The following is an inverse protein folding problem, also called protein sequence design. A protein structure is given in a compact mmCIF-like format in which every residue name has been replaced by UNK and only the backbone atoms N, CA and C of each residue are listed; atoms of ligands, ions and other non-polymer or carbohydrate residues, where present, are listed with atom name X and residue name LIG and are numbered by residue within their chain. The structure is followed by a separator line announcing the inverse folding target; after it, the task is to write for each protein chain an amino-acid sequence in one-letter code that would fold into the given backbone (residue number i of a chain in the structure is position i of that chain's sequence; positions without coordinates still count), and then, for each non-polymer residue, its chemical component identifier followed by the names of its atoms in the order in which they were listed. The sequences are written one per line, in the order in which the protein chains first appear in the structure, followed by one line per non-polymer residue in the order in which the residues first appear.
data_IF_232753061076
#
_entry.id   IF_232753061076
#
_cell.length_a   1.000
_cell.length_b   1.000
_cell.length_c   1.000
_cell.angle_alpha   90.00
_cell.angle_beta   90.00
_cell.angle_gamma   90.00
#
_symmetry.space_group_name_H-M   'P 1'
#
loop_
_entity.id
_entity.type
_entity.pdbx_description
1 polymer ?
#
# COMPACT_ATOMS: atom_id res chain seq x y z
N UNK A 1 -16.99 11.03 3.20
CA UNK A 1 -15.67 10.49 2.55
C UNK A 1 -15.60 10.60 1.23
N UNK A 2 -15.06 11.77 0.55
CA UNK A 2 -15.05 11.84 -0.82
C UNK A 2 -14.14 10.74 -1.79
N UNK A 3 -14.94 10.17 -2.52
CA UNK A 3 -13.59 9.32 -3.44
C UNK A 3 -14.14 9.98 -5.00
N UNK A 4 -12.67 10.08 -5.39
CA UNK A 4 -12.37 11.01 -6.61
C UNK A 4 -11.89 10.00 -7.53
N UNK A 5 -13.35 9.55 -8.74
CA UNK A 5 -12.95 8.81 -10.16
C UNK A 5 -12.58 9.60 -11.07
N UNK A 6 -11.79 9.06 -11.34
CA UNK A 6 -11.75 9.68 -13.16
C UNK A 6 -11.84 8.41 -13.91
N UNK A 7 -12.97 8.87 -14.37
CA UNK A 7 -14.01 8.06 -15.53
C UNK A 7 -13.39 7.86 -16.85
N UNK A 8 -13.95 6.35 -17.20
CA UNK A 8 -13.91 5.73 -18.36
C UNK A 8 -12.98 4.60 -18.34
N UNK A 9 -13.14 2.96 -19.02
CA UNK A 9 -14.32 2.58 -19.46
C UNK A 9 -15.17 2.06 -18.57
N UNK A 10 -15.96 1.67 -18.95
CA UNK A 10 -16.99 0.44 -18.40
C UNK A 10 -16.03 -0.88 -18.92
N UNK A 11 -16.06 -2.25 -18.08
CA UNK A 11 -15.41 -3.12 -18.40
C UNK A 11 -14.27 -3.95 -17.80
N UNK A 12 -13.49 -3.41 -17.07
CA UNK A 12 -12.64 -3.63 -16.31
C UNK A 12 -12.54 -4.82 -15.29
N UNK A 13 -11.22 -5.47 -15.13
CA UNK A 13 -11.06 -6.39 -14.01
C UNK A 13 -11.12 -5.68 -12.65
N UNK A 14 -12.40 -5.99 -12.27
CA UNK A 14 -12.10 -5.03 -10.83
C UNK A 14 -11.09 -5.65 -9.55
N UNK A 15 -10.53 -5.00 -9.34
CA UNK A 15 -9.26 -4.82 -8.74
C UNK A 15 -9.56 -4.96 -6.75
N UNK A 16 -10.43 -4.34 -6.58
CA UNK A 16 -10.91 -3.90 -5.23
C UNK A 16 -12.04 -3.30 -5.25
N UNK A 17 -13.32 -4.17 -4.79
CA UNK A 17 -14.79 -3.97 -4.36
C UNK A 17 -15.17 -3.91 -2.97
N UNK A 18 -15.99 -2.88 -2.74
CA UNK A 18 -16.12 -3.15 -1.02
C UNK A 18 -17.71 -2.40 -1.67
N UNK A 19 -18.46 -3.36 -0.44
CA UNK A 19 -20.01 -3.15 -0.89
C UNK A 19 -20.33 -2.90 0.72
N UNK A 20 -21.17 -2.28 0.76
CA UNK A 20 -22.05 -2.23 2.07
C UNK A 20 -21.03 -2.47 3.25
N UNK A 21 -19.81 -1.87 3.41
CA UNK A 21 -18.96 -2.45 4.34
C UNK A 21 -19.23 -1.45 5.75
N UNK A 22 -19.27 -1.94 6.96
CA UNK A 22 -19.50 -1.54 7.67
C UNK A 22 -17.97 -1.92 9.02
N UNK A 23 -17.64 -1.07 9.81
CA UNK A 23 -16.69 -1.13 11.04
C UNK A 23 -16.63 -0.73 12.03
N UNK A 24 -17.03 -1.48 12.92
CA UNK A 24 -16.98 -0.81 14.47
C UNK A 24 -15.51 -0.86 15.45
N UNK A 25 -15.41 -0.31 16.12
CA UNK A 25 -14.04 -0.94 17.61
C UNK A 25 -15.09 -0.92 18.72
N UNK A 26 -14.22 -1.87 19.50
CA UNK A 26 -15.06 -1.60 21.02
C UNK A 26 -13.70 -1.48 21.95
N UNK A 27 -13.57 0.12 22.32
CA UNK A 27 -12.73 0.61 23.38
C UNK A 27 -13.71 0.64 24.74
N UNK A 28 -12.79 -0.41 25.66
CA UNK A 28 -13.54 -0.75 27.13
C UNK A 28 -14.81 -1.68 26.90
N UNK A 29 -15.88 -0.48 26.93
CA UNK A 29 -17.63 -0.72 26.51
C UNK A 29 -18.01 0.03 25.82
N UNK A 30 -17.41 0.95 25.02
CA UNK A 30 -18.13 2.01 24.05
C UNK A 30 -17.87 1.51 22.41
N UNK A 31 -18.83 0.99 21.52
CA UNK A 31 -18.88 0.73 20.56
C UNK A 31 -18.53 1.93 19.92
N UNK A 32 -17.43 2.29 18.91
CA UNK A 32 -17.21 3.28 18.06
C UNK A 32 -17.34 3.00 16.53
N UNK A 33 -18.19 3.27 16.17
CA UNK A 33 -18.55 3.34 14.46
C UNK A 33 -17.79 3.84 13.97
N UNK A 34 -16.28 3.60 13.22
CA UNK A 34 -15.25 3.84 12.32
C UNK A 34 -15.93 3.81 10.51
N UNK A 35 -16.49 3.27 10.12
CA UNK A 35 -16.79 2.87 8.86
C UNK A 35 -18.63 2.19 8.79
N UNK A 36 -19.12 3.29 8.06
CA UNK A 36 -20.74 3.15 7.52
C UNK A 36 -21.05 2.99 6.15
N UNK A 37 -21.26 2.23 6.01
CA UNK A 37 -21.73 2.14 5.07
C UNK A 37 -21.04 2.46 3.26
N UNK A 38 -19.61 2.09 3.56
CA UNK A 38 -18.82 2.39 2.42
C UNK A 38 -19.07 1.28 1.29
N UNK A 39 -19.57 2.31 0.03
CA UNK A 39 -19.25 1.37 -0.87
C UNK A 39 -18.20 1.82 -2.04
N UNK A 40 -17.31 0.81 -2.21
CA UNK A 40 -16.00 1.70 -3.42
C UNK A 40 -15.80 0.51 -4.45
N UNK A 41 -15.58 1.13 -5.81
CA UNK A 41 -14.86 -0.12 -6.38
C UNK A 41 -13.80 0.68 -7.19
N UNK A 42 -12.67 -0.22 -8.04
CA UNK A 42 -11.64 0.02 -8.48
C UNK A 42 -11.40 -1.21 -9.55
N UNK A 43 -11.02 -0.41 -10.81
CA UNK A 43 -10.13 -1.76 -11.72
C UNK A 43 -8.75 -1.42 -11.67
N UNK A 44 -8.14 -2.90 -12.22
CA UNK A 44 -6.90 -3.11 -12.53
C UNK A 44 -6.64 -1.81 -13.13
N UNK A 45 -5.16 -1.14 -13.13
CA UNK A 45 -4.61 0.52 -13.50
C UNK A 45 -5.09 1.40 -13.17
N UNK A 46 -5.97 1.61 -12.55
CA UNK A 46 -7.12 2.74 -12.17
C UNK A 46 -6.60 3.70 -11.06
N UNK A 47 -6.16 5.02 -11.05
CA UNK A 47 -5.77 5.31 -9.78
C UNK A 47 -6.92 5.70 -9.06
N UNK A 48 -7.18 6.06 -7.84
CA UNK A 48 -8.09 6.08 -7.06
C UNK A 48 -7.38 7.08 -5.60
N UNK A 49 -8.43 8.16 -5.81
CA UNK A 49 -7.95 8.59 -4.50
C UNK A 49 -9.19 9.09 -3.53
N UNK A 50 -8.48 8.97 -2.25
CA UNK A 50 -9.59 9.12 -1.09
C UNK A 50 -9.25 10.34 -0.02
N UNK A 51 -10.28 10.82 -0.34
CA UNK A 51 -10.32 12.22 0.60
C UNK A 51 -10.97 12.37 1.76
N UNK A 52 -10.96 12.79 2.71
CA UNK A 52 -11.71 12.64 3.95
C UNK A 52 -11.16 13.64 5.20
N UNK A 53 -11.31 13.78 6.45
CA UNK A 53 -11.54 14.99 7.38
C UNK A 53 -10.69 13.72 8.20
N UNK A 54 -9.95 13.78 8.80
CA UNK A 54 -8.89 13.44 9.89
C UNK A 54 -9.82 12.86 11.06
N UNK A 55 -9.69 11.73 11.21
CA UNK A 55 -11.17 10.88 11.88
C UNK A 55 -11.86 9.97 11.02
N UNK A 56 -12.13 10.14 9.78
CA UNK A 56 -12.96 9.43 9.36
C UNK A 56 -13.14 8.39 8.83
N UNK A 57 -12.33 7.42 9.26
CA UNK A 57 -11.73 6.15 9.23
C UNK A 57 -11.00 5.76 7.60
N UNK A 58 -10.43 6.93 7.00
CA UNK A 58 -9.62 6.66 5.73
C UNK A 58 -8.35 5.11 5.99
N UNK A 59 -8.28 5.58 7.35
CA UNK A 59 -6.96 4.49 7.43
C UNK A 59 -7.42 3.17 7.74
N UNK A 60 -8.88 2.89 8.13
CA UNK A 60 -9.53 1.75 8.91
C UNK A 60 -9.76 1.23 7.24
N UNK A 61 -10.46 2.18 6.40
CA UNK A 61 -10.35 1.47 5.09
C UNK A 61 -9.46 1.25 4.22
N UNK A 62 -8.39 1.79 4.19
CA UNK A 62 -6.96 1.22 3.88
C UNK A 62 -6.71 0.01 4.51
N UNK A 63 -6.61 -0.19 5.65
CA UNK A 63 -6.11 -1.54 6.29
C UNK A 63 -6.48 -2.67 6.20
N UNK A 64 -8.47 -2.00 5.31
CA UNK A 64 -9.43 -3.84 5.02
C UNK A 64 -9.32 -3.55 3.36
N UNK A 65 -8.42 -2.60 3.21
CA UNK A 65 -8.13 -2.88 1.46
C UNK A 65 -6.43 -3.62 1.20
N UNK A 66 -5.65 -3.46 2.43
CA UNK A 66 -4.09 -3.79 2.73
C UNK A 66 -4.20 -5.31 3.30
N UNK A 67 -5.85 -5.91 3.68
CA UNK A 67 -5.99 -7.10 4.61
C UNK A 67 -5.44 -7.63 5.61
N UNK A 68 -5.38 -5.97 6.59
CA UNK A 68 -4.69 -6.15 8.03
C UNK A 68 -6.04 -6.55 8.54
N UNK A 69 -7.36 -6.12 7.99
CA UNK A 69 -8.57 -5.92 8.92
C UNK A 69 -9.73 -6.85 7.60
N UNK A 70 -10.49 -7.16 8.45
CA UNK A 70 -11.71 -7.76 7.77
C UNK A 70 -12.74 -6.52 8.16
N UNK A 71 -13.89 -6.81 7.12
CA UNK A 71 -15.06 -5.83 7.55
C UNK A 71 -15.86 -6.30 8.58
N UNK A 72 -16.32 -5.53 9.35
CA UNK A 72 -17.54 -6.21 10.83
C UNK A 72 -18.54 -6.46 9.68
N UNK A 73 -19.26 -5.92 8.68
CA UNK A 73 -20.39 -6.29 8.07
C UNK A 73 -20.18 -6.10 7.05
N UNK A 74 -20.94 -6.23 5.62
CA UNK A 74 -21.07 -6.06 4.43
C UNK A 74 -20.02 -7.39 3.82
N UNK A 75 -19.31 -6.38 2.14
CA UNK A 75 -18.55 -7.66 1.65
C UNK A 75 -17.07 -6.96 1.27
N UNK A 76 -15.87 -6.92 1.05
CA UNK A 76 -14.72 -6.86 0.94
C UNK A 76 -14.15 -7.43 -0.30
N UNK A 77 -13.91 -7.27 -1.24
CA UNK A 77 -12.57 -7.96 -2.42
C UNK A 77 -11.94 -7.41 -3.07
N UNK A 78 -10.74 -8.40 -2.70
CA UNK A 78 -9.62 -8.26 -3.49
C UNK A 78 -8.57 -8.94 -4.52
N UNK A 79 -9.04 -8.42 -5.90
CA UNK A 79 -8.78 -9.54 -7.50
C UNK A 79 -10.18 -10.33 -7.39
N UNK A 80 -11.08 -10.22 -7.13
CA UNK A 80 -12.65 -11.26 -6.85
C UNK A 80 -12.35 -12.16 -5.46
N UNK A 81 -11.26 -11.96 -4.81
CA UNK A 81 -11.51 -12.92 -3.62
C UNK A 81 -11.39 -12.21 -2.08
N UNK A 82 -12.82 -12.47 -1.57
CA UNK A 82 -13.47 -12.12 -0.97
C UNK A 82 -12.53 -12.37 0.76
N UNK A 83 -12.42 -11.26 1.35
CA UNK A 83 -11.50 -11.44 2.41
C UNK A 83 -12.49 -12.01 3.49
N UNK A 84 -13.55 -11.97 3.74
CA UNK A 84 -14.37 -12.38 5.00
C UNK A 84 -14.02 -13.82 5.05
N UNK A 85 -13.87 -14.61 3.46
CA UNK A 85 -14.04 -16.17 3.46
C UNK A 85 -12.43 -16.41 3.77
N UNK A 86 -11.19 -15.79 3.49
CA UNK A 86 -9.66 -16.31 3.11
C UNK A 86 -9.38 -16.39 4.69
N UNK A 87 -8.28 -17.48 4.58
CA UNK A 87 -7.63 -18.13 5.91
C UNK A 87 -6.59 -17.12 6.14
N UNK A 88 -6.23 -16.64 7.44
CA UNK A 88 -5.42 -15.39 7.45
C UNK A 88 -3.92 -15.98 6.87
N UNK A 89 -3.22 -17.24 6.72
CA UNK A 89 -2.44 -17.61 5.75
C UNK A 89 -2.56 -17.18 4.24
N UNK A 90 -3.44 -17.03 4.06
CA UNK A 90 -4.35 -16.19 2.47
C UNK A 90 -3.88 -15.18 2.29
N UNK A 91 -4.35 -14.54 3.32
CA UNK A 91 -4.52 -12.88 3.64
C UNK A 91 -3.20 -12.37 3.89
N UNK A 92 -2.40 -12.86 4.71
CA UNK A 92 -0.97 -12.77 4.54
C UNK A 92 -0.10 -12.89 3.57
N UNK A 93 -0.57 -13.85 2.08
CA UNK A 93 0.46 -13.80 1.33
C UNK A 93 -0.19 -13.36 0.30
N UNK A 94 -1.64 -12.61 0.38
CA UNK A 94 -1.87 -11.74 -0.66
C UNK A 94 -1.26 -10.56 -0.20
N UNK A 95 -1.40 -9.92 0.96
CA UNK A 95 -0.80 -8.67 1.33
C UNK A 95 0.43 -8.94 1.02
N UNK A 96 1.53 -10.14 1.34
CA UNK A 96 2.86 -9.92 1.07
C UNK A 96 3.54 -9.63 -0.71
N UNK A 97 2.57 -10.22 -1.38
CA UNK A 97 2.88 -10.23 -2.95
C UNK A 97 2.39 -9.45 -3.72
N UNK A 98 1.28 -9.34 -3.39
CA UNK A 98 0.33 -8.55 -4.63
C UNK A 98 -0.34 -6.69 -3.66
N UNK A 99 -0.14 -6.69 -2.72
CA UNK A 99 -0.41 -5.71 -2.05
C UNK A 99 0.76 -4.62 -1.49
N UNK A 100 1.07 -3.61 -1.92
CA UNK A 100 2.69 -2.30 -1.51
C UNK A 100 2.02 -1.19 -1.19
N UNK A 101 2.36 -0.66 -0.09
CA UNK A 101 2.40 0.27 0.89
C UNK A 101 3.25 1.24 0.81
N UNK A 102 2.98 2.78 0.20
CA UNK A 102 4.18 3.99 0.85
C UNK A 102 3.38 4.63 1.65
N UNK A 103 4.24 4.46 2.91
CA UNK A 103 3.77 5.36 4.01
C UNK A 103 4.22 6.76 4.04
N UNK A 104 3.76 7.79 4.81
CA UNK A 104 4.30 9.26 5.03
C UNK A 104 5.25 8.96 5.17
N UNK A 105 5.19 8.21 6.25
CA UNK A 105 7.17 8.18 7.01
C UNK A 105 7.77 7.36 6.51
N UNK A 106 7.53 6.86 5.14
CA UNK A 106 8.38 6.27 4.60
C UNK A 106 9.15 4.29 4.94
N UNK A 107 8.88 4.50 6.30
CA UNK A 107 9.18 3.08 6.80
C UNK A 107 10.15 2.37 6.22
N UNK A 108 11.33 3.08 6.09
CA UNK A 108 13.03 2.61 5.80
C UNK A 108 13.63 1.56 7.13
N UNK A 109 14.12 1.09 6.88
CA UNK A 109 14.79 0.93 7.94
C UNK A 109 16.21 1.01 8.13
N UNK A 110 16.83 2.06 9.33
CA UNK A 110 17.72 2.86 8.94
C UNK A 110 19.07 2.32 9.00
N UNK A 111 18.87 1.22 9.66
CA UNK A 111 20.07 0.49 10.01
C UNK A 111 21.08 -0.59 8.71
N UNK A 112 19.52 -0.64 7.75
CA UNK A 112 19.89 -1.25 6.72
C UNK A 112 19.91 -0.40 5.26
N UNK A 113 21.02 -1.10 4.41
CA UNK A 113 21.36 -0.43 3.32
C UNK A 113 20.40 -0.27 2.38
N UNK A 114 20.42 0.41 1.41
CA UNK A 114 18.95 1.00 0.19
C UNK A 114 18.84 -0.68 -0.49
N UNK A 115 19.58 -1.42 -0.81
CA UNK A 115 19.72 -2.81 -0.70
C UNK A 115 18.51 -3.29 -0.41
N UNK A 116 19.31 -3.29 1.09
CA UNK A 116 18.60 -4.93 2.13
C UNK A 116 17.27 -3.94 2.77
N UNK A 117 16.87 -2.86 2.20
CA UNK A 117 15.48 -2.01 2.67
C UNK A 117 14.39 -2.89 1.34
N UNK A 118 15.23 -2.76 0.38
CA UNK A 118 14.28 -3.10 -1.07
C UNK A 118 14.18 -4.72 -0.70
N UNK A 119 14.96 -5.71 -0.50
CA UNK A 119 15.05 -7.06 -0.48
C UNK A 119 14.34 -6.81 1.05
N UNK A 120 13.98 -6.70 2.11
CA UNK A 120 13.23 -6.93 3.29
C UNK A 120 11.53 -7.88 2.91
N UNK A 121 10.82 -7.59 2.26
CA UNK A 121 10.07 -8.53 1.87
C UNK A 121 9.95 -9.55 1.48
N UNK A 122 11.13 -9.82 0.79
CA UNK A 122 11.85 -11.47 0.11
C UNK A 122 11.20 -11.95 1.43
N UNK A 123 12.01 -11.71 2.57
CA UNK A 123 12.30 -13.05 3.25
C UNK A 123 11.31 -13.05 4.02
N UNK A 124 10.02 -12.75 4.35
CA UNK A 124 8.45 -12.93 4.51
C UNK A 124 8.23 -13.75 3.47
N UNK A 125 7.89 -13.17 1.93
CA UNK A 125 7.45 -13.62 1.43
C UNK A 125 8.43 -13.31 -0.47
N UNK A 126 8.92 -14.56 -0.84
CA UNK A 126 9.72 -14.17 -2.37
C UNK A 126 8.80 -15.02 -3.23
N UNK A 127 8.83 -14.43 -4.12
CA UNK A 127 8.40 -15.01 -5.49
C UNK A 127 9.01 -16.53 -6.27
N UNK A 128 8.81 -17.14 -6.66
CA UNK A 128 9.71 -18.80 -6.61
C UNK A 128 10.18 -18.00 -8.24
N UNK A 129 11.23 -18.70 -8.68
CA UNK A 129 11.85 -18.45 -9.86
C UNK A 129 12.32 -16.90 -10.40
N UNK A 130 12.49 -16.06 -9.05
CA UNK A 130 13.14 -14.23 -9.16
C UNK A 130 14.39 -14.30 -8.51
N UNK A 131 15.35 -13.53 -9.32
CA UNK A 131 16.18 -13.18 -8.58
C UNK A 131 16.37 -11.96 -8.15
N UNK A 132 15.53 -12.20 -6.42
CA UNK A 132 15.45 -10.91 -6.04
C UNK A 132 16.86 -9.98 -6.32
N UNK A 133 18.00 -10.08 -5.69
CA UNK A 133 19.09 -9.21 -5.92
C UNK A 133 19.31 -8.68 -7.16
N UNK A 134 18.74 -9.22 -8.45
CA UNK A 134 18.88 -8.28 -9.69
C UNK A 134 17.63 -7.93 -9.70
N UNK A 135 16.84 -7.64 -9.32
CA UNK A 135 15.69 -7.30 -9.59
C UNK A 135 15.89 -5.71 -8.58
N UNK A 136 15.94 -6.09 -7.23
CA UNK A 136 16.51 -5.36 -6.50
C UNK A 136 16.76 -4.15 -7.44
N UNK A 137 18.50 -4.58 -8.05
CA UNK A 137 19.20 -3.68 -8.30
C UNK A 137 19.08 -2.73 -9.61
N UNK A 138 17.96 -3.73 -10.28
CA UNK A 138 17.22 -2.55 -11.61
C UNK A 138 16.27 -1.84 -11.12
N UNK A 139 15.58 -2.09 -10.18
CA UNK A 139 14.82 -1.30 -9.23
C UNK A 139 15.72 0.43 -8.83
N UNK A 140 16.51 -0.43 -7.92
CA UNK A 140 17.61 1.39 -7.48
C UNK A 140 18.08 1.67 -8.31
N UNK A 141 18.12 1.22 -10.24
CA UNK A 141 18.32 2.00 -10.96
C UNK A 141 17.55 2.79 -11.66
N UNK A 142 16.74 2.41 -11.79
CA UNK A 142 15.28 2.79 -12.40
C UNK A 142 14.99 3.88 -11.68
N UNK A 143 15.21 4.29 -9.77
CA UNK A 143 15.34 4.90 -9.31
C UNK A 143 16.34 6.14 -9.34
N UNK A 144 17.64 6.03 -9.77
CA UNK A 144 18.63 6.87 -10.01
C UNK A 144 19.21 6.55 -8.47
N UNK A 145 19.04 5.32 -8.00
CA UNK A 145 20.07 5.25 -6.29
C UNK A 145 21.01 3.98 -6.40
N UNK A 146 20.70 3.09 -7.81
CA UNK A 146 22.13 2.36 -7.95
C UNK A 146 23.10 2.32 -7.25
N UNK A 147 23.84 3.49 -7.82
CA UNK A 147 25.59 3.75 -6.76
C UNK A 147 25.14 4.05 -5.73
N UNK A 148 24.33 4.03 -5.01
CA UNK A 148 24.44 3.91 -3.72
C UNK A 148 23.31 3.04 -2.76
N UNK A 149 23.31 2.03 -3.63
CA UNK A 149 22.42 0.76 -3.00
C UNK A 149 23.01 0.33 -2.01
N UNK A 150 24.32 0.52 -1.56
CA UNK A 150 25.14 0.20 -0.17
C UNK A 150 25.39 1.20 1.07
N UNK A 151 24.18 2.00 0.96
CA UNK A 151 24.46 3.54 1.78
C UNK A 151 23.29 3.12 2.85
N UNK A 152 23.16 3.37 3.67
CA UNK A 152 22.27 3.46 4.73
C UNK A 152 21.27 4.74 4.15
N UNK A 153 19.85 5.17 4.50
CA UNK A 153 18.74 6.04 4.70
C UNK A 153 19.71 7.06 4.83
N UNK A 154 20.34 7.20 6.51
CA UNK A 154 21.14 8.41 6.37
C UNK A 154 21.94 9.22 5.67
N UNK A 155 23.07 7.97 4.70
CA UNK A 155 23.87 8.31 4.08
C UNK A 155 23.44 8.64 2.99
N UNK A 156 22.07 8.81 2.74
CA UNK A 156 21.88 9.60 1.29
C UNK A 156 21.18 10.93 1.12
N UNK A 157 21.24 11.79 0.15
CA UNK A 157 21.04 12.81 -0.04
C UNK A 157 19.83 13.03 -0.01
N UNK A 158 18.95 14.87 0.47
CA UNK A 158 17.18 14.40 0.88
C UNK A 158 16.86 14.11 -0.67
N UNK A 159 17.41 14.26 -1.33
CA UNK A 159 16.92 13.97 -3.06
C UNK A 159 16.54 12.36 -3.50
N UNK A 160 17.49 11.86 -3.12
CA UNK A 160 18.20 10.25 -2.94
C UNK A 160 17.29 9.21 -1.75
N UNK A 161 17.22 10.21 -0.96
CA UNK A 161 16.14 9.46 0.06
C UNK A 161 14.87 9.64 -0.59
N UNK A 162 14.57 10.79 -0.55
CA UNK A 162 13.06 11.24 -1.48
C UNK A 162 12.81 10.03 -2.12
N UNK A 163 13.67 10.14 -3.41
CA UNK A 163 13.25 8.87 -4.46
C UNK A 163 13.34 7.96 -3.56
N UNK A 164 14.39 7.12 -2.88
CA UNK A 164 13.86 5.92 -2.33
C UNK A 164 13.21 5.63 -1.30
N UNK A 165 12.19 6.72 -0.93
CA UNK A 165 10.87 6.61 0.39
C UNK A 165 10.03 6.10 -0.21
N UNK A 166 9.82 6.47 -1.38
CA UNK A 166 8.96 5.38 -2.62
C UNK A 166 8.92 4.31 -3.39
N UNK A 167 10.26 3.80 -3.29
CA UNK A 167 10.40 3.02 -3.56
C UNK A 167 9.17 1.57 -3.44
N UNK A 168 8.80 1.42 -4.61
CA UNK A 168 7.69 -0.05 -3.92
C UNK A 168 8.50 -1.07 -4.00
N UNK A 169 7.58 -2.13 -3.30
CA UNK A 169 8.80 -3.37 -2.68
C UNK A 169 8.94 -3.79 -4.44
N UNK A 170 9.73 -4.81 -4.17
CA UNK A 170 10.59 -5.84 -5.01
C UNK A 170 9.00 -6.64 -5.41
N UNK A 171 8.25 -7.02 -4.73
CA UNK A 171 7.27 -8.07 -5.43
C UNK A 171 6.04 -7.52 -6.42
N UNK A 172 6.57 -6.66 -7.39
CA UNK A 172 5.43 -6.13 -8.49
C UNK A 172 3.95 -6.57 -7.78
N UNK A 173 3.27 -5.48 -7.28
CA UNK A 173 2.33 -5.66 -6.60
C UNK A 173 1.34 -5.30 -7.50
N UNK A 174 0.42 -5.51 -7.60
CA UNK A 174 -0.89 -5.78 -8.07
C UNK A 174 -1.62 -4.34 -7.88
N UNK A 175 -1.68 -3.81 -6.00
CA UNK A 175 -2.29 -2.53 -5.92
C UNK A 175 -1.35 -1.72 -4.78
N UNK A 176 -0.87 -0.30 -5.36
CA UNK A 176 -0.26 -0.09 -4.73
C UNK A 176 -1.23 1.19 -3.72
N UNK A 177 -1.25 0.81 -2.48
CA UNK A 177 -1.75 2.18 -1.57
C UNK A 177 -0.33 2.95 -1.17
N UNK A 178 -1.22 4.04 -1.17
CA UNK A 178 -0.34 5.41 -0.27
C UNK A 178 -1.11 5.94 0.52
N UNK A 179 -0.63 6.15 1.83
CA UNK A 179 -1.04 7.20 2.37
C UNK A 179 -0.08 8.39 2.76
N UNK A 180 -0.92 9.58 2.41
CA UNK A 180 -0.44 10.91 2.01
C UNK A 180 1.31 11.15 1.87
N UNK A 181 1.34 10.43 0.58
CA UNK A 181 3.14 9.97 -0.09
C UNK A 181 3.43 11.45 -0.11
N UNK A 182 2.60 12.88 -0.43
CA UNK A 182 3.48 13.68 -0.65
C UNK A 182 3.68 14.36 0.90
N UNK A 183 3.04 14.39 1.93
CA UNK A 183 3.03 15.03 3.41
C UNK A 183 4.15 15.67 3.32
N UNK A 184 5.22 14.42 3.17
CA UNK A 184 6.62 14.75 3.70
C UNK A 184 7.67 15.10 2.75
N UNK A 185 7.21 15.46 1.32
CA UNK A 185 7.84 15.93 0.89
C UNK A 185 7.88 17.80 0.22
N UNK A 186 9.38 18.31 1.02
CA UNK A 186 9.45 19.56 0.85
C UNK A 186 8.86 20.43 0.09
N UNK A 187 8.09 21.40 0.22
CA UNK A 187 7.03 22.08 -0.81
C UNK A 187 7.96 22.78 -1.87
N UNK A 188 8.88 22.43 -2.28
CA UNK A 188 9.95 23.31 -3.34
C UNK A 188 9.40 22.39 -4.90
N UNK A 189 8.68 21.51 -4.82
CA UNK A 189 8.52 20.95 -6.11
C UNK A 189 7.29 21.64 -7.03
N UNK A 190 6.89 23.06 -6.84
CA UNK A 190 6.09 23.42 -7.43
C UNK A 190 6.30 24.72 -8.27
N UNK A 191 7.28 24.29 -10.08
CA UNK A 191 7.07 25.19 -10.84
C UNK A 191 7.92 24.33 -12.26
#
# INVERSE_FOLDING_TARGET
MNIIKNSLPEGGFSIVEVSNVRKSYVLRSLEISVLSDINLKTERGKLLAIMSPPGSGKSTLVNLIDCLDRPAEGQALVRKRDLNRMPNQELTRLRGLEIDFVFQSFNLVPRLTALENVLLPTFANSRINIDSTKHATELLKVMGIHNHMHHRPGELSGRQFQRFSIVPHINDPVILLADEPTGNLDSRIGA
#
